data_IF_933562873102
#
_entry.id   IF_933562873102
#
_cell.length_a   1.000
_cell.length_b   1.000
_cell.length_c   1.000
_cell.angle_alpha   90.00
_cell.angle_beta   90.00
_cell.angle_gamma   90.00
#
_symmetry.space_group_name_H-M   'P 1'
#
loop_
_entity.id
_entity.type
_entity.pdbx_description
1 polymer ?
#
# COMPACT_ATOMS: atom_id res chain seq x y z
N UNK A 1 -32.90 27.72 1.29
CA UNK A 1 -31.36 27.15 1.07
C UNK A 1 -30.34 26.86 1.80
N UNK A 2 -31.04 25.36 1.80
CA UNK A 2 -30.18 24.36 2.37
C UNK A 2 -29.45 23.56 1.82
N UNK A 3 -29.34 23.59 0.33
CA UNK A 3 -28.65 22.86 -0.41
C UNK A 3 -27.07 23.52 -0.88
N UNK A 4 -27.00 24.78 -0.52
CA UNK A 4 -25.40 25.53 -0.80
C UNK A 4 -24.95 24.91 0.57
N UNK A 5 -25.11 25.11 1.59
CA UNK A 5 -23.74 24.79 2.77
C UNK A 5 -23.60 23.35 2.82
N UNK A 6 -24.68 22.30 2.79
CA UNK A 6 -24.00 20.93 2.81
C UNK A 6 -23.22 20.86 1.84
N UNK A 7 -22.97 21.35 0.31
CA UNK A 7 -21.83 21.18 -0.89
C UNK A 7 -20.52 21.69 -0.45
N UNK A 8 -21.10 23.27 0.25
CA UNK A 8 -19.59 23.61 0.46
C UNK A 8 -19.00 22.59 1.41
N UNK A 9 -19.40 22.08 2.67
CA UNK A 9 -18.65 21.18 3.71
C UNK A 9 -18.05 19.96 2.72
N UNK A 10 -18.22 19.41 2.21
CA UNK A 10 -18.03 18.20 1.05
C UNK A 10 -17.35 18.44 0.55
N UNK A 11 -16.96 20.03 -0.24
CA UNK A 11 -15.80 20.62 -0.83
C UNK A 11 -14.66 20.68 0.08
N UNK A 12 -14.86 21.28 0.95
CA UNK A 12 -13.55 21.61 1.97
C UNK A 12 -12.65 20.39 2.40
N UNK A 13 -13.67 19.08 2.98
CA UNK A 13 -12.94 18.03 3.38
C UNK A 13 -12.42 17.33 2.33
N UNK A 14 -12.84 17.25 1.10
CA UNK A 14 -12.02 16.40 0.13
C UNK A 14 -11.02 17.25 0.15
N UNK A 15 -10.86 18.19 -0.47
CA UNK A 15 -9.81 19.36 -0.81
C UNK A 15 -8.94 18.97 0.32
N UNK A 16 -9.14 18.70 1.91
CA UNK A 16 -8.19 18.96 2.80
C UNK A 16 -7.70 17.77 2.68
N UNK A 17 -8.08 16.46 2.67
CA UNK A 17 -7.80 15.03 2.15
C UNK A 17 -6.93 15.34 0.81
N UNK A 18 -7.26 15.73 -0.07
CA UNK A 18 -6.29 15.74 -1.02
C UNK A 18 -4.82 16.61 -0.90
N UNK A 19 -4.51 17.89 0.11
CA UNK A 19 -4.05 18.18 1.00
C UNK A 19 -3.05 17.34 1.73
N UNK A 20 -3.33 16.81 1.89
CA UNK A 20 -2.67 15.91 2.81
C UNK A 20 -2.39 14.79 2.08
N UNK A 21 -2.79 14.07 1.18
CA UNK A 21 -2.33 13.14 0.34
C UNK A 21 -1.12 13.78 -0.54
N UNK A 22 -1.20 15.16 -0.95
CA UNK A 22 -0.03 15.80 -1.55
C UNK A 22 1.42 16.03 -0.41
N UNK A 23 1.06 16.02 0.45
CA UNK A 23 1.83 16.47 1.32
C UNK A 23 2.62 15.36 1.66
N UNK A 24 2.00 14.01 2.03
CA UNK A 24 2.48 12.98 2.27
C UNK A 24 3.40 12.09 1.15
N UNK A 25 2.94 12.58 -0.09
CA UNK A 25 3.23 12.18 -1.22
C UNK A 25 5.08 12.80 -1.68
N UNK A 26 4.40 14.32 -1.36
CA UNK A 26 6.18 15.09 -1.27
C UNK A 26 7.21 14.68 -0.25
N UNK A 27 6.98 14.15 0.57
CA UNK A 27 7.63 13.50 1.89
C UNK A 27 8.56 11.85 1.26
N UNK A 28 8.03 11.12 0.78
CA UNK A 28 8.10 10.23 0.14
C UNK A 28 10.09 9.95 -0.42
N UNK A 29 11.08 9.78 0.50
CA UNK A 29 11.92 9.36 -0.37
C UNK A 29 11.94 8.53 -1.80
N UNK A 30 12.08 9.04 -3.07
CA UNK A 30 12.32 8.03 -4.37
C UNK A 30 13.90 7.95 -4.04
N UNK A 31 13.78 6.33 -3.41
CA UNK A 31 14.87 5.94 -3.36
C UNK A 31 14.97 5.71 -5.05
N UNK A 32 16.02 6.23 -5.73
CA UNK A 32 16.42 5.94 -6.85
C UNK A 32 17.65 4.36 -7.20
N UNK A 33 16.54 3.31 -7.66
CA UNK A 33 17.55 2.45 -7.75
C UNK A 33 18.65 2.29 -8.99
N UNK A 34 18.67 3.65 -9.61
CA UNK A 34 19.95 3.73 -10.93
C UNK A 34 20.85 4.90 -10.44
N UNK A 35 20.88 5.21 -9.06
CA UNK A 35 21.72 6.15 -8.76
C UNK A 35 23.15 5.84 -8.61
N UNK A 36 23.96 6.62 -9.27
CA UNK A 36 25.01 6.15 -9.30
C UNK A 36 26.13 5.11 -8.18
N UNK A 37 25.76 5.86 -6.87
CA UNK A 37 26.28 4.94 -5.66
C UNK A 37 25.88 3.63 -6.05
N UNK A 38 23.83 3.27 -5.86
CA UNK A 38 23.50 2.22 -5.98
C UNK A 38 24.06 1.41 -7.45
N UNK A 39 24.19 1.60 -8.71
CA UNK A 39 24.84 0.83 -9.30
C UNK A 39 26.50 0.72 -9.00
N UNK A 40 27.37 1.53 -8.59
CA UNK A 40 28.95 1.34 -8.31
C UNK A 40 28.70 -0.41 -7.29
N UNK A 41 27.91 0.18 -6.36
CA UNK A 41 27.21 -1.25 -5.02
C UNK A 41 27.11 -2.54 -6.13
N UNK A 42 26.23 -2.38 -6.55
CA UNK A 42 25.83 -3.66 -7.59
C UNK A 42 26.75 -3.81 -8.36
N UNK A 43 27.68 -3.40 -9.26
CA UNK A 43 29.04 -3.52 -9.94
C UNK A 43 29.80 -4.09 -9.35
N UNK A 44 30.19 -3.12 -7.67
CA UNK A 44 31.15 -4.18 -7.16
C UNK A 44 30.59 -5.59 -6.68
N UNK A 45 29.73 -5.76 -6.03
CA UNK A 45 28.69 -7.08 -5.95
C UNK A 45 28.76 -7.97 -6.64
N UNK A 46 28.35 -7.80 -8.10
CA UNK A 46 28.58 -8.89 -9.00
C UNK A 46 29.87 -8.59 -9.79
N UNK A 47 30.66 -7.52 -10.18
CA UNK A 47 31.53 -7.71 -10.62
C UNK A 47 33.08 -8.71 -10.10
N UNK A 48 33.05 -8.74 -8.73
CA UNK A 48 34.14 -9.44 -7.74
C UNK A 48 33.88 -10.32 -8.21
N UNK A 49 33.14 -11.37 -7.84
CA UNK A 49 33.17 -12.75 -7.90
C UNK A 49 32.98 -13.32 -9.32
N UNK A 50 32.87 -12.40 -10.89
CA UNK A 50 32.79 -12.93 -11.24
C UNK A 50 34.33 -12.76 -12.34
N UNK A 51 34.74 -11.77 -11.77
CA UNK A 51 36.31 -11.78 -12.27
C UNK A 51 37.21 -12.60 -11.25
N UNK A 52 36.69 -13.12 -10.33
CA UNK A 52 37.47 -14.31 -9.47
C UNK A 52 36.90 -15.76 -9.99
N UNK A 53 36.12 -15.70 -10.63
CA UNK A 53 35.34 -16.72 -11.43
C UNK A 53 36.38 -17.17 -12.65
N UNK A 54 36.54 -16.37 -13.43
CA UNK A 54 37.21 -15.79 -14.48
C UNK A 54 38.68 -16.00 -13.98
N UNK A 55 39.45 -15.43 -13.19
CA UNK A 55 41.27 -15.90 -12.95
C UNK A 55 41.03 -17.48 -12.74
N UNK A 56 40.18 -17.94 -11.41
CA UNK A 56 39.78 -19.61 -11.46
C UNK A 56 40.22 -20.29 -12.77
N UNK A 57 39.24 -19.96 -13.73
CA UNK A 57 39.17 -21.19 -15.00
C UNK A 57 40.42 -20.60 -15.94
N UNK A 58 41.11 -19.46 -15.67
CA UNK A 58 41.95 -19.48 -16.83
C UNK A 58 43.08 -20.16 -16.38
N UNK A 59 43.37 -20.29 -14.65
CA UNK A 59 44.37 -21.51 -14.57
C UNK A 59 43.98 -22.61 -14.59
N UNK A 60 42.48 -23.42 -15.22
CA UNK A 60 41.95 -24.89 -15.16
C UNK A 60 42.13 -24.84 -17.11
N UNK A 61 43.00 -26.27 -17.28
CA UNK A 61 43.65 -26.38 -18.42
C UNK A 61 42.53 -26.80 -19.38
N UNK A 62 41.44 -27.02 -18.86
CA UNK A 62 39.95 -27.88 -19.96
C UNK A 62 39.19 -26.25 -20.48
N UNK A 63 39.32 -25.98 -21.80
CA UNK A 63 38.10 -25.30 -22.66
C UNK A 63 36.82 -25.12 -22.04
N UNK A 64 36.26 -26.24 -21.61
CA UNK A 64 35.49 -26.50 -21.25
C UNK A 64 35.08 -26.14 -20.12
N UNK A 65 35.89 -24.97 -18.79
CA UNK A 65 35.58 -23.93 -17.94
C UNK A 65 35.45 -23.11 -18.79
N UNK A 66 36.07 -22.44 -19.35
CA UNK A 66 36.31 -21.19 -20.32
C UNK A 66 35.13 -20.42 -20.84
N UNK A 67 34.49 -21.68 -21.43
CA UNK A 67 32.82 -21.97 -22.34
C UNK A 67 32.18 -21.74 -20.98
N UNK A 68 31.90 -22.21 -20.01
CA UNK A 68 30.92 -22.63 -18.80
C UNK A 68 30.79 -21.27 -17.89
N UNK A 69 32.36 -20.39 -18.02
CA UNK A 69 32.36 -19.13 -17.15
C UNK A 69 31.96 -18.30 -18.31
N UNK A 70 32.36 -18.18 -19.91
CA UNK A 70 31.16 -17.61 -20.58
C UNK A 70 29.97 -17.38 -20.91
N UNK A 71 29.05 -18.45 -20.83
CA UNK A 71 27.82 -18.81 -20.65
C UNK A 71 27.15 -17.98 -19.15
N UNK A 72 27.92 -18.03 -18.31
CA UNK A 72 27.46 -17.75 -17.27
C UNK A 72 27.21 -16.21 -17.10
N UNK A 73 28.57 -15.79 -17.80
CA UNK A 73 28.94 -14.12 -17.83
C UNK A 73 27.89 -13.67 -18.75
N UNK A 74 27.70 -14.10 -19.68
CA UNK A 74 26.58 -13.89 -20.77
C UNK A 74 25.48 -13.81 -20.16
N UNK A 75 24.73 -14.99 -19.49
CA UNK A 75 23.79 -14.84 -18.51
C UNK A 75 23.47 -13.29 -17.27
N UNK A 76 24.36 -13.38 -17.19
CA UNK A 76 24.80 -12.21 -15.66
C UNK A 76 24.72 -10.93 -16.61
N UNK A 77 25.10 -10.57 -17.80
CA UNK A 77 24.98 -9.18 -18.95
C UNK A 77 23.31 -9.25 -19.27
N UNK A 78 23.24 -10.14 -19.32
CA UNK A 78 21.69 -10.60 -20.10
C UNK A 78 20.54 -9.88 -19.11
N UNK A 79 21.04 -10.81 -18.03
CA UNK A 79 19.99 -10.16 -16.47
C UNK A 79 20.37 -8.97 -16.09
N UNK A 80 21.85 -8.04 -16.11
CA UNK A 80 21.61 -6.72 -15.74
C UNK A 80 21.29 -5.56 -16.91
N UNK A 81 21.45 -6.10 -17.96
CA UNK A 81 20.44 -5.33 -19.46
C UNK A 81 18.95 -5.11 -18.92
N UNK A 82 18.47 -6.57 -18.75
CA UNK A 82 16.78 -6.30 -18.14
C UNK A 82 16.53 -6.21 -17.14
N UNK A 83 17.48 -5.75 -15.80
CA UNK A 83 17.10 -5.36 -14.66
C UNK A 83 17.66 -3.52 -14.91
N UNK A 84 17.93 -3.26 -15.51
CA UNK A 84 18.19 -1.62 -16.05
C UNK A 84 16.72 -1.57 -16.78
N UNK A 85 16.86 -1.91 -17.77
CA UNK A 85 15.27 -1.31 -18.70
C UNK A 85 14.25 -1.73 -17.98
N UNK A 86 14.02 -2.22 -16.94
CA UNK A 86 13.01 -2.30 -16.08
C UNK A 86 12.40 -1.43 -14.87
N UNK A 87 13.94 -0.84 -14.35
CA UNK A 87 14.29 0.08 -13.01
C UNK A 87 13.56 1.44 -14.35
N UNK A 88 14.28 1.64 -15.38
CA UNK A 88 14.08 2.69 -16.18
C UNK A 88 12.51 2.77 -16.56
N UNK A 89 11.84 1.65 -17.08
CA UNK A 89 10.65 1.20 -17.01
C UNK A 89 9.53 2.02 -16.13
N UNK A 90 9.73 1.40 -14.70
CA UNK A 90 9.11 1.76 -13.49
C UNK A 90 9.60 3.20 -13.20
N UNK A 91 10.76 3.44 -13.61
CA UNK A 91 11.15 5.28 -13.15
C UNK A 91 10.26 6.35 -14.05
N UNK A 92 9.62 5.96 -15.23
CA UNK A 92 8.76 6.22 -16.07
C UNK A 92 7.71 6.26 -15.31
N UNK A 93 6.93 5.28 -14.78
CA UNK A 93 5.68 5.12 -14.20
C UNK A 93 5.58 6.07 -13.04
N UNK A 94 6.42 6.20 -12.26
CA UNK A 94 6.66 6.93 -11.50
C UNK A 94 6.43 8.66 -11.85
N UNK A 95 6.97 8.84 -12.99
CA UNK A 95 7.34 10.24 -13.42
C UNK A 95 5.67 11.04 -14.04
N UNK A 96 4.87 9.62 -14.35
CA UNK A 96 3.67 10.21 -14.71
C UNK A 96 2.93 10.36 -13.76
N UNK A 97 2.83 9.61 -12.68
CA UNK A 97 2.51 9.53 -11.22
C UNK A 97 2.36 11.10 -10.86
N UNK A 98 3.81 11.78 -10.96
CA UNK A 98 4.34 12.97 -10.18
C UNK A 98 3.10 14.20 -10.87
N UNK A 99 2.93 13.96 -11.94
CA UNK A 99 1.72 14.84 -12.74
C UNK A 99 0.19 14.98 -12.29
N UNK A 100 -0.25 13.62 -11.58
CA UNK A 100 -1.40 13.38 -11.36
C UNK A 100 -1.83 13.89 -10.38
N UNK A 101 -1.78 14.79 -9.83
CA UNK A 101 -2.23 15.46 -8.99
C UNK A 101 -3.69 16.46 -9.09
N UNK A 102 -4.42 16.72 -9.77
CA UNK A 102 -5.02 17.06 -10.29
C UNK A 102 -6.52 16.17 -10.68
N UNK A 103 -7.41 16.40 -11.26
CA UNK A 103 -8.28 15.37 -11.63
C UNK A 103 -8.12 15.47 -13.17
N UNK A 104 -7.80 16.19 -14.33
CA UNK A 104 -7.07 16.62 -15.41
C UNK A 104 -6.03 15.42 -15.50
N UNK A 105 -4.93 16.07 -14.69
CA UNK A 105 -3.26 15.09 -14.72
C UNK A 105 -3.70 13.91 -14.46
N UNK A 106 -4.29 12.97 -13.75
CA UNK A 106 -5.16 12.06 -13.37
C UNK A 106 -5.54 11.14 -14.82
N UNK A 107 -6.37 11.82 -15.61
CA UNK A 107 -6.79 11.55 -16.77
C UNK A 107 -5.93 11.35 -17.89
N UNK A 108 -4.88 12.37 -17.76
CA UNK A 108 -3.64 12.19 -18.57
C UNK A 108 -2.86 10.95 -18.19
N UNK A 109 -2.77 10.73 -16.83
CA UNK A 109 -1.84 9.66 -16.67
C UNK A 109 -2.40 8.60 -16.72
N UNK A 110 -3.81 8.26 -16.97
CA UNK A 110 -4.60 7.35 -16.88
C UNK A 110 -4.26 6.98 -18.84
N UNK A 111 -4.58 7.66 -19.58
CA UNK A 111 -4.06 7.82 -20.89
C UNK A 111 -2.44 7.35 -21.30
N UNK A 112 -1.59 7.90 -20.67
CA UNK A 112 -0.20 7.97 -21.05
C UNK A 112 -0.18 6.38 -20.12
N UNK A 113 -0.35 5.79 -19.09
CA UNK A 113 -0.32 4.69 -18.86
C UNK A 113 -1.00 3.36 -19.95
N UNK A 114 -1.70 3.70 -20.38
CA UNK A 114 -2.40 2.91 -21.13
C UNK A 114 -1.49 2.94 -23.02
N UNK A 115 -1.10 4.11 -23.39
CA UNK A 115 -0.52 3.85 -24.47
C UNK A 115 0.87 4.05 -24.15
N UNK A 116 1.83 3.95 -23.22
CA UNK A 116 3.65 3.86 -23.61
C UNK A 116 3.80 2.61 -22.45
N UNK A 117 3.14 1.72 -22.28
CA UNK A 117 3.12 0.11 -21.65
C UNK A 117 2.77 -0.66 -22.36
N UNK A 118 3.42 -2.12 -22.39
CA UNK A 118 2.88 -2.98 -22.78
C UNK A 118 1.65 -3.61 -22.25
N UNK A 119 0.75 -4.25 -22.36
CA UNK A 119 -0.60 -5.22 -21.83
C UNK A 119 0.48 -6.35 -20.93
N UNK A 120 0.04 -6.05 -19.58
CA UNK A 120 0.19 -6.47 -18.40
C UNK A 120 1.42 -6.42 -17.72
N UNK A 121 2.08 -5.27 -18.00
CA UNK A 121 3.37 -4.40 -17.40
C UNK A 121 2.24 -4.03 -15.75
N UNK A 122 3.01 -5.14 -14.82
CA UNK A 122 2.65 -4.97 -13.56
C UNK A 122 3.10 -3.58 -12.73
N UNK A 123 3.66 -2.68 -13.34
CA UNK A 123 4.23 -1.65 -12.44
C UNK A 123 2.92 -0.60 -12.86
N UNK A 124 2.90 -0.80 -14.24
CA UNK A 124 1.99 0.17 -15.36
C UNK A 124 0.34 0.03 -14.28
N UNK A 125 -0.45 -1.29 -14.20
CA UNK A 125 -1.06 -1.96 -13.79
C UNK A 125 -1.19 -0.88 -12.32
N UNK A 126 -0.27 -1.30 -11.24
CA UNK A 126 -0.37 -0.90 -10.22
C UNK A 126 -0.51 0.61 -10.20
N UNK A 127 -0.16 1.02 -10.93
CA UNK A 127 0.40 2.80 -11.40
C UNK A 127 -1.48 3.23 -11.24
N UNK A 128 -2.30 2.90 -12.63
CA UNK A 128 -3.32 2.54 -13.10
C UNK A 128 -4.36 2.35 -11.76
N UNK A 129 -4.20 1.44 -11.11
CA UNK A 129 -5.23 1.05 -9.87
C UNK A 129 -5.03 2.15 -8.99
N UNK A 130 -3.83 2.41 -8.59
CA UNK A 130 -3.79 3.89 -7.57
C UNK A 130 -5.08 4.74 -7.83
N UNK A 131 -4.82 5.54 -9.11
CA UNK A 131 -5.20 6.67 -9.89
C UNK A 131 -6.80 5.95 -9.52
N UNK A 132 -7.05 5.36 -10.30
CA UNK A 132 -8.71 5.25 -10.41
C UNK A 132 -9.47 4.32 -8.48
N UNK A 133 -8.44 4.21 -7.69
CA UNK A 133 -8.84 4.01 -6.21
C UNK A 133 -9.65 5.28 -6.02
N UNK A 134 -9.27 6.72 -6.11
CA UNK A 134 -9.58 7.79 -5.61
C UNK A 134 -10.93 7.22 -6.12
N UNK A 135 -11.78 7.37 -7.28
CA UNK A 135 -12.40 7.69 -7.90
C UNK A 135 -13.93 5.99 -7.67
N UNK A 136 -13.08 5.16 -8.19
CA UNK A 136 -13.72 4.11 -7.86
C UNK A 136 -12.77 2.97 -7.55
N UNK A 137 -13.17 2.31 -6.11
CA UNK A 137 -12.22 1.34 -5.62
C UNK A 137 -12.71 -0.07 -6.58
N UNK A 138 -13.87 -0.29 -6.94
CA UNK A 138 -13.94 -1.73 -8.04
C UNK A 138 -13.32 -1.06 -9.15
N UNK A 139 -13.13 -0.18 -10.00
CA UNK A 139 -12.35 -0.10 -10.55
C UNK A 139 -11.16 -0.55 -10.67
N UNK A 140 -10.45 0.05 -9.82
CA UNK A 140 -9.15 -0.23 -9.34
C UNK A 140 -9.05 -1.79 -8.84
N UNK A 141 -9.69 -2.48 -8.42
CA UNK A 141 -9.62 -3.83 -8.27
C UNK A 141 -9.70 -4.97 -9.80
N UNK A 142 -10.84 -4.20 -10.47
CA UNK A 142 -10.71 -4.76 -11.64
C UNK A 142 -9.50 -4.88 -12.81
N UNK A 143 -9.03 -3.37 -12.04
CA UNK A 143 -7.49 -3.45 -12.84
C UNK A 143 -6.38 -4.35 -12.32
N UNK A 144 -6.13 -4.14 -11.42
CA UNK A 144 -5.40 -5.30 -10.33
C UNK A 144 -5.33 -6.57 -10.76
N UNK A 145 -6.70 -7.21 -11.12
CA UNK A 145 -6.86 -8.18 -11.69
C UNK A 145 -6.34 -8.73 -12.85
N UNK A 146 -5.70 -7.71 -13.71
CA UNK A 146 -4.91 -7.97 -14.87
C UNK A 146 -3.52 -8.24 -14.75
N UNK A 147 -3.13 -8.20 -13.73
CA UNK A 147 -1.82 -8.69 -13.33
C UNK A 147 -2.49 -10.16 -13.15
N UNK A 148 -1.33 -10.92 -14.23
CA UNK A 148 -1.29 -12.29 -13.83
C UNK A 148 -0.22 -12.96 -12.88
N UNK A 149 -0.86 -13.25 -11.48
CA UNK A 149 -0.04 -13.56 -10.17
C UNK A 149 0.97 -14.66 -10.67
N UNK A 150 0.48 -15.80 -11.70
CA UNK A 150 1.89 -16.95 -12.06
C UNK A 150 2.78 -16.17 -12.50
N UNK A 151 2.79 -15.41 -13.31
CA UNK A 151 3.43 -14.95 -14.42
C UNK A 151 4.75 -13.77 -13.53
N UNK A 152 4.29 -12.89 -12.53
CA UNK A 152 4.83 -11.89 -12.10
C UNK A 152 6.31 -12.76 -10.70
N UNK A 153 6.96 -12.06 -10.21
CA UNK A 153 7.72 -12.34 -9.59
C UNK A 153 7.08 -12.34 -8.16
N UNK A 154 7.07 -13.63 -7.07
CA UNK A 154 6.42 -14.02 -6.34
C UNK A 154 6.10 -12.81 -5.18
N UNK A 155 7.22 -11.68 -4.84
CA UNK A 155 7.13 -10.33 -4.42
C UNK A 155 6.09 -9.81 -4.86
N UNK A 156 6.50 -9.44 -6.14
CA UNK A 156 5.15 -8.75 -6.98
C UNK A 156 3.59 -9.33 -7.12
N UNK A 157 3.54 -10.74 -6.65
CA UNK A 157 2.39 -11.17 -6.66
C UNK A 157 1.44 -10.75 -5.45
N UNK A 158 2.58 -11.18 -4.17
CA UNK A 158 1.53 -11.17 -2.97
C UNK A 158 1.68 -8.99 -2.62
N UNK A 159 2.66 -8.43 -3.41
CA UNK A 159 1.97 -6.88 -3.57
C UNK A 159 0.52 -6.72 -4.17
N UNK A 160 0.22 -7.30 -5.47
CA UNK A 160 -0.84 -7.33 -6.33
C UNK A 160 -1.96 -7.90 -5.28
N UNK A 161 -1.63 -9.40 -4.51
CA UNK A 161 -2.64 -9.71 -3.49
C UNK A 161 -3.19 -8.69 -2.42
N UNK A 162 -2.23 -8.47 -1.55
CA UNK A 162 -2.44 -7.28 -0.50
C UNK A 162 -3.23 -6.09 -0.97
N UNK A 163 -2.67 -5.29 -2.07
CA UNK A 163 -3.55 -4.08 -2.96
C UNK A 163 -5.05 -4.26 -2.73
N UNK A 164 -5.27 -5.54 -3.53
CA UNK A 164 -6.86 -6.28 -3.95
C UNK A 164 -6.67 -6.58 -2.87
N UNK A 165 -6.67 -7.17 -1.79
CA UNK A 165 -6.83 -7.19 -0.35
C UNK A 165 -7.63 -5.58 0.29
N UNK A 166 -6.35 -4.95 -0.31
CA UNK A 166 -6.80 -3.57 0.84
C UNK A 166 -8.42 -3.25 0.12
N UNK A 167 -8.67 -3.27 -1.09
CA UNK A 167 -10.09 -2.52 -1.70
C UNK A 167 -10.97 -3.54 -1.03
N UNK A 168 -10.99 -5.02 -1.25
CA UNK A 168 -11.78 -5.87 -0.43
C UNK A 168 -12.14 -5.06 0.86
N UNK A 169 -11.40 -4.62 1.74
CA UNK A 169 -11.21 -4.68 3.31
C UNK A 169 -12.03 -3.07 3.11
N UNK A 170 -11.89 -2.22 2.38
CA UNK A 170 -12.51 -0.71 1.98
C UNK A 170 -13.86 -1.39 1.83
N UNK A 171 -14.56 -2.00 1.10
CA UNK A 171 -15.85 -2.36 0.56
C UNK A 171 -16.41 -3.46 1.74
N UNK A 172 -15.80 -3.70 2.69
CA UNK A 172 -16.22 -4.57 3.92
C UNK A 172 -16.16 -6.07 3.32
N UNK A 173 -15.77 -6.65 2.01
CA UNK A 173 -15.66 -7.62 1.38
C UNK A 173 -14.88 -8.37 2.72
N UNK A 174 -14.36 -9.18 3.21
CA UNK A 174 -13.53 -9.84 4.30
C UNK A 174 -12.98 -10.89 4.03
N UNK A 175 -13.98 -11.84 3.16
CA UNK A 175 -13.63 -13.22 3.12
C UNK A 175 -12.92 -13.15 1.91
N UNK A 176 -13.17 -12.00 0.72
CA UNK A 176 -12.32 -12.14 -0.45
C UNK A 176 -11.19 -11.58 -0.26
N UNK A 177 -11.14 -10.32 1.04
CA UNK A 177 -9.58 -10.06 1.52
C UNK A 177 -8.81 -10.78 1.80
N UNK A 178 -9.52 -12.21 2.67
CA UNK A 178 -8.74 -13.31 3.33
C UNK A 178 -8.22 -14.17 2.62
N UNK A 179 -9.45 -14.49 1.46
CA UNK A 179 -8.48 -15.06 0.32
C UNK A 179 -7.52 -14.90 -0.40
N UNK A 180 -6.88 -13.78 -0.33
CA UNK A 180 -5.93 -13.04 -1.09
C UNK A 180 -4.64 -12.89 0.19
N UNK A 181 -4.90 -11.89 1.12
CA UNK A 181 -4.02 -12.61 2.07
C UNK A 181 -3.42 -13.51 2.35
N UNK A 182 -3.75 -14.69 2.46
CA UNK A 182 -3.33 -16.39 3.66
C UNK A 182 -2.42 -16.70 2.25
N UNK A 183 -2.10 -16.69 0.98
CA UNK A 183 -0.87 -17.10 0.74
C UNK A 183 -0.02 -15.90 0.51
N UNK A 184 0.20 -15.12 0.99
CA UNK A 184 1.04 -13.78 1.28
C UNK A 184 2.20 -14.38 1.93
N UNK A 185 3.70 -14.16 1.47
CA UNK A 185 4.53 -14.36 2.48
C UNK A 185 5.98 -12.91 3.06
N UNK A 186 5.33 -13.01 3.45
CA UNK A 186 6.07 -11.34 4.20
C UNK A 186 7.58 -11.90 4.33
N UNK A 187 8.45 -12.90 4.25
CA UNK A 187 9.98 -13.02 4.17
C UNK A 187 10.53 -12.41 2.87
N UNK A 188 9.45 -12.86 1.32
CA UNK A 188 9.88 -12.14 0.09
C UNK A 188 10.54 -11.15 0.13
N UNK A 189 9.75 -10.16 1.38
CA UNK A 189 9.81 -8.87 1.23
C UNK A 189 11.01 -8.08 2.73
N UNK A 190 12.24 -7.69 1.63
CA UNK A 190 13.07 -7.38 2.39
C UNK A 190 13.36 -6.06 3.13
N UNK A 191 12.66 -5.10 2.24
CA UNK A 191 12.22 -3.77 3.01
C UNK A 191 11.39 -3.63 3.48
N UNK A 192 11.94 -2.68 4.59
CA UNK A 192 11.31 -3.02 6.15
C UNK A 192 9.38 -2.30 5.58
N UNK A 193 9.71 -0.45 4.99
CA UNK A 193 8.25 -0.28 4.81
C UNK A 193 7.10 -1.37 4.16
N UNK A 194 7.47 -1.89 3.17
CA UNK A 194 7.16 -2.20 2.30
C UNK A 194 6.69 -4.03 3.14
N UNK A 195 7.36 -4.55 4.21
CA UNK A 195 7.02 -5.13 4.90
C UNK A 195 6.16 -5.27 6.06
N UNK A 196 6.09 -3.62 6.35
CA UNK A 196 5.46 -3.51 7.48
C UNK A 196 4.00 -2.85 6.56
N UNK A 197 3.84 -2.24 5.51
CA UNK A 197 2.43 -2.26 5.02
C UNK A 197 1.84 -3.18 4.76
N UNK A 198 2.33 -4.66 4.40
CA UNK A 198 2.06 -5.82 3.93
C UNK A 198 1.36 -6.44 5.42
N UNK A 199 2.05 -6.53 6.25
CA UNK A 199 1.62 -6.65 7.52
C UNK A 199 0.65 -6.30 8.48
N UNK A 200 0.31 -4.81 8.08
CA UNK A 200 -0.37 -4.66 8.22
C UNK A 200 -2.40 -5.04 7.41
N UNK A 201 -1.96 -4.67 6.76
CA UNK A 201 -3.13 -5.52 5.37
C UNK A 201 -3.75 -6.52 5.93
N UNK A 202 -2.12 -7.78 5.59
CA UNK A 202 -2.74 -9.01 6.18
C UNK A 202 -3.49 -9.24 7.41
N UNK A 203 -2.57 -8.52 8.81
CA UNK A 203 -3.00 -8.67 9.87
C UNK A 203 -4.60 -7.78 9.91
N UNK A 204 -4.78 -6.45 9.42
CA UNK A 204 -6.42 -6.18 9.30
C UNK A 204 -7.49 -7.60 8.53
N UNK A 205 -7.21 -7.89 7.24
CA UNK A 205 -7.85 -8.87 7.32
C UNK A 205 -8.27 -10.44 7.71
N UNK A 206 -6.89 -10.62 8.79
CA UNK A 206 -7.00 -11.73 9.54
C UNK A 206 -7.66 -11.85 10.59
N UNK A 207 -7.79 -9.87 11.21
CA UNK A 207 -8.68 -9.38 12.58
C UNK A 207 -10.48 -9.47 12.00
N UNK A 208 -10.48 -9.32 11.21
CA UNK A 208 -12.05 -8.74 10.39
C UNK A 208 -12.41 -10.40 10.23
N UNK A 209 -11.60 -11.24 9.65
CA UNK A 209 -12.06 -12.73 9.19
C UNK A 209 -12.01 -13.61 10.48
N UNK A 210 -11.99 -13.29 12.08
CA UNK A 210 -11.98 -13.99 13.11
C UNK A 210 -10.30 -14.90 13.51
N UNK A 211 -9.41 -14.13 12.90
CA UNK A 211 -8.15 -14.55 13.49
C UNK A 211 -7.34 -13.44 13.96
N UNK A 212 -8.38 -12.63 15.36
CA UNK A 212 -7.87 -11.31 15.78
C UNK A 212 -6.56 -11.68 16.35
N UNK A 213 -6.37 -12.45 17.28
CA UNK A 213 -4.96 -13.05 18.34
C UNK A 213 -3.96 -13.21 17.23
N UNK A 214 -3.97 -13.90 16.16
CA UNK A 214 -2.83 -13.69 15.47
C UNK A 214 -2.56 -12.43 14.69
N UNK A 215 -3.34 -11.33 14.20
CA UNK A 215 -2.93 -10.51 13.48
C UNK A 215 -2.33 -9.69 14.90
N UNK A 216 -2.57 -9.34 15.73
CA UNK A 216 -2.25 -9.08 17.38
C UNK A 216 -0.69 -9.39 17.12
N UNK A 217 -0.66 -10.78 17.31
CA UNK A 217 0.81 -11.21 17.55
C UNK A 217 1.56 -10.92 16.42
N UNK A 218 1.06 -10.72 15.26
CA UNK A 218 1.88 -10.24 13.73
C UNK A 218 2.19 -8.36 13.85
N UNK A 219 1.58 -7.85 14.52
CA UNK A 219 1.11 -6.45 14.72
C UNK A 219 2.05 -5.74 15.47
N UNK A 220 2.86 -6.84 16.79
CA UNK A 220 3.03 -6.77 17.58
C UNK A 220 4.50 -6.49 17.57
N UNK A 221 4.99 -7.10 16.81
CA UNK A 221 6.60 -6.98 15.72
C UNK A 221 6.90 -6.07 14.69
N UNK A 222 5.86 -5.25 14.81
CA UNK A 222 6.23 -3.96 14.01
C UNK A 222 6.23 -2.98 15.04
N UNK A 223 7.10 -2.15 15.18
CA UNK A 223 7.44 -1.05 15.76
C UNK A 223 6.49 0.28 15.08
N UNK A 224 5.59 0.79 15.31
CA UNK A 224 4.63 1.93 14.49
C UNK A 224 5.37 3.36 14.90
N UNK A 225 6.23 3.42 15.80
CA UNK A 225 7.07 4.80 16.42
C UNK A 225 8.34 4.59 15.49
N UNK A 226 8.74 3.41 14.96
CA UNK A 226 10.11 3.71 14.10
C UNK A 226 10.08 4.98 13.03
N UNK A 227 11.07 5.60 12.50
CA UNK A 227 10.85 6.73 11.84
C UNK A 227 10.63 6.72 10.16
N UNK A 228 11.05 5.21 9.95
CA UNK A 228 10.82 4.61 9.06
C UNK A 228 9.59 4.37 8.32
N UNK A 229 8.32 4.14 8.86
CA UNK A 229 7.00 4.26 9.25
C UNK A 229 5.89 5.38 9.29
N UNK A 230 6.76 6.18 9.57
CA UNK A 230 6.04 7.63 9.77
C UNK A 230 4.37 7.96 8.95
N UNK A 231 4.97 7.69 7.78
CA UNK A 231 3.51 7.32 6.29
C UNK A 231 3.04 6.30 6.48
N UNK A 232 3.42 5.34 7.46
CA UNK A 232 2.43 4.40 7.20
C UNK A 232 1.95 3.94 8.49
N UNK A 233 2.23 4.55 9.64
CA UNK A 233 1.84 4.71 10.90
C UNK A 233 0.32 4.89 11.33
N UNK A 234 -0.59 5.37 10.22
CA UNK A 234 -1.79 6.05 10.64
C UNK A 234 -2.68 4.07 9.63
N UNK A 235 -2.18 3.48 8.66
CA UNK A 235 -2.32 2.17 8.67
C UNK A 235 -1.89 1.18 9.06
N UNK A 236 -0.70 1.57 10.25
CA UNK A 236 -0.57 0.39 11.14
C UNK A 236 -1.16 0.47 12.43
N UNK A 237 -1.97 1.54 12.52
CA UNK A 237 -2.47 1.38 14.08
C UNK A 237 -4.16 1.37 13.45
N UNK A 238 -4.47 1.45 12.29
CA UNK A 238 -5.52 1.37 11.96
C UNK A 238 -5.45 -0.31 11.40
N UNK A 239 -4.92 -1.11 11.32
CA UNK A 239 -4.86 -2.40 11.72
C UNK A 239 -4.72 -3.19 13.42
N UNK A 240 -4.02 -2.37 14.00
CA UNK A 240 -4.44 -2.96 15.51
C UNK A 240 -5.76 -2.07 15.90
N UNK A 241 -6.21 -1.38 15.16
CA UNK A 241 -7.52 -0.99 16.16
C UNK A 241 -8.20 -2.29 15.66
N UNK A 242 -8.53 -2.60 14.53
CA UNK A 242 -9.22 -4.26 14.18
C UNK A 242 -9.01 -4.99 14.92
N UNK A 243 -7.58 -5.37 14.83
CA UNK A 243 -7.07 -6.71 15.73
C UNK A 243 -7.47 -6.85 17.36
N UNK A 244 -7.08 -5.21 17.96
CA UNK A 244 -7.10 -5.21 19.77
C UNK A 244 -8.82 -5.36 19.74
N UNK A 245 -9.91 -4.55 18.89
CA UNK A 245 -11.19 -5.04 18.97
C UNK A 245 -11.66 -5.94 18.66
N UNK A 246 -11.44 -6.94 17.86
CA UNK A 246 -11.72 -8.17 17.19
C UNK A 246 -11.57 -9.56 18.38
N UNK A 247 -10.33 -8.97 19.64
CA UNK A 247 -9.62 -9.87 19.82
C UNK A 247 -9.85 -9.42 21.24
N UNK A 248 -11.38 -8.85 21.38
CA UNK A 248 -11.74 -8.18 22.78
C UNK A 248 -10.51 -7.36 24.18
N UNK A 249 -9.23 -6.75 23.35
CA UNK A 249 -8.15 -6.18 23.85
C UNK A 249 -8.87 -4.56 23.94
N UNK A 250 -10.14 -4.18 24.47
CA UNK A 250 -10.88 -2.75 24.52
C UNK A 250 -9.73 -1.81 25.58
N UNK A 251 -8.61 -2.08 26.39
CA UNK A 251 -7.66 -1.14 26.32
C UNK A 251 -6.41 -0.71 25.74
N UNK A 252 -6.03 -1.84 24.74
CA UNK A 252 -5.20 -1.46 23.75
C UNK A 252 -6.04 -0.96 22.69
N UNK A 253 -7.07 -1.23 22.08
CA UNK A 253 -7.63 -0.94 20.96
C UNK A 253 -8.67 0.82 21.26
N UNK A 254 -8.70 1.40 22.58
CA UNK A 254 -8.99 3.02 23.01
C UNK A 254 -7.62 3.65 22.81
N UNK A 255 -6.48 3.30 23.53
CA UNK A 255 -5.01 3.41 23.34
C UNK A 255 -4.67 4.07 21.82
N UNK A 256 -4.68 2.67 21.00
CA UNK A 256 -4.44 3.39 19.58
C UNK A 256 -5.80 4.23 18.89
N UNK A 257 -6.85 4.22 19.37
CA UNK A 257 -7.78 5.30 18.87
C UNK A 257 -7.51 6.72 18.91
N UNK A 258 -6.70 6.71 20.52
CA UNK A 258 -6.77 8.26 20.72
C UNK A 258 -4.91 8.34 20.08
N UNK A 259 -4.30 7.45 19.96
CA UNK A 259 -2.70 7.73 19.06
C UNK A 259 -3.06 8.07 17.69
N UNK A 260 -3.74 6.96 16.83
CA UNK A 260 -5.09 8.16 16.00
C UNK A 260 -5.85 9.08 15.68
N UNK A 261 -6.32 9.51 16.54
CA UNK A 261 -6.98 11.15 16.68
C UNK A 261 -5.57 12.10 16.63
N UNK A 262 -4.73 11.28 17.61
CA UNK A 262 -3.54 12.60 17.87
C UNK A 262 -2.91 12.94 16.51
N UNK A 263 -3.08 11.91 15.21
CA UNK A 263 -1.85 11.73 14.03
C UNK A 263 -3.12 12.67 13.58
N UNK A 264 -4.36 12.62 13.17
CA UNK A 264 -5.76 12.87 12.17
C UNK A 264 -7.33 12.18 12.88
N UNK A 265 -7.85 13.21 13.59
CA UNK A 265 -9.26 12.58 14.10
C UNK A 265 -9.98 11.98 12.90
N UNK A 266 -9.60 12.67 11.91
CA UNK A 266 -10.60 11.71 10.17
C UNK A 266 -9.96 10.57 10.62
N UNK A 267 -8.94 10.54 10.56
CA UNK A 267 -8.56 8.64 10.12
C UNK A 267 -9.06 7.93 11.42
N UNK A 268 -9.91 8.33 12.38
CA UNK A 268 -11.09 7.47 13.18
C UNK A 268 -12.39 7.46 12.41
N UNK A 269 -12.74 8.01 11.03
CA UNK A 269 -13.53 8.07 10.18
C UNK A 269 -13.67 6.59 9.51
N UNK A 270 -12.46 5.86 9.50
CA UNK A 270 -12.55 4.40 8.84
C UNK A 270 -13.23 3.13 9.72
N UNK A 271 -13.75 3.95 10.75
CA UNK A 271 -14.22 2.88 11.66
C UNK A 271 -15.52 3.02 11.66
N UNK A 272 -16.37 4.38 11.21
CA UNK A 272 -17.44 5.02 11.28
C UNK A 272 -18.20 3.99 10.62
N UNK A 273 -19.12 3.62 10.90
CA UNK A 273 -20.20 3.05 9.64
C UNK A 273 -20.99 3.93 8.51
N UNK A 274 -21.55 3.44 7.50
CA UNK A 274 -22.82 4.28 6.91
C UNK A 274 -24.33 4.58 7.71
N UNK A 275 -24.10 3.54 8.53
CA UNK A 275 -25.42 3.65 9.52
C UNK A 275 -25.56 5.26 10.42
N UNK A 276 -23.86 5.11 11.17
CA UNK A 276 -24.11 6.22 11.85
C UNK A 276 -23.26 7.59 11.14
N UNK A 277 -22.66 7.84 10.28
CA UNK A 277 -22.51 8.89 9.29
C UNK A 277 -22.31 8.17 7.77
N UNK A 278 -23.03 9.01 7.14
CA UNK A 278 -23.18 9.36 5.85
C UNK A 278 -21.69 9.26 5.10
N UNK A 279 -20.94 9.48 5.58
CA UNK A 279 -19.42 9.85 4.84
C UNK A 279 -18.38 8.29 5.58
N UNK A 280 -19.27 7.44 6.05
CA UNK A 280 -18.87 6.42 6.80
C UNK A 280 -18.15 5.22 6.07
N UNK A 281 -18.03 4.17 6.53
CA UNK A 281 -17.38 2.91 5.52
C UNK A 281 -18.69 2.02 6.28
N UNK A 282 -18.21 0.52 5.19
CA UNK A 282 -19.02 -0.46 4.98
C UNK A 282 -19.27 -0.94 5.92
N UNK A 283 -20.79 -1.00 6.47
CA UNK A 283 -21.12 -2.07 7.93
C UNK A 283 -20.11 -3.29 7.96
N UNK A 284 -20.45 -4.17 7.05
CA UNK A 284 -19.26 -5.25 7.08
C UNK A 284 -18.04 -5.33 7.52
N UNK A 285 -17.56 -5.99 9.02
CA UNK A 285 -16.24 -6.21 9.60
C UNK A 285 -15.75 -4.60 9.94
N UNK A 286 -16.64 -4.46 10.50
CA UNK A 286 -16.52 -3.57 11.33
C UNK A 286 -16.79 -3.80 12.90
N UNK A 287 -15.95 -3.73 13.78
CA UNK A 287 -16.41 -4.16 15.18
C UNK A 287 -17.36 -2.93 16.03
N UNK A 288 -18.41 -3.55 16.85
CA UNK A 288 -19.45 -2.07 17.31
C UNK A 288 -18.63 -1.51 18.34
N UNK A 289 -17.81 -1.90 19.34
CA UNK A 289 -17.37 -1.61 20.51
C UNK A 289 -16.28 -0.31 19.49
N UNK A 290 -15.65 -0.75 18.32
CA UNK A 290 -14.79 0.08 17.63
C UNK A 290 -15.33 1.45 17.50
N UNK A 291 -16.49 1.21 16.59
CA UNK A 291 -17.51 1.97 15.89
C UNK A 291 -17.79 3.33 16.65
N UNK A 292 -18.51 1.96 17.89
CA UNK A 292 -18.59 3.12 19.38
C UNK A 292 -18.20 4.48 19.54
N UNK A 293 -16.91 3.59 20.37
CA UNK A 293 -15.57 4.71 20.41
C UNK A 293 -14.76 5.69 19.47
N UNK A 294 -14.67 5.38 18.46
CA UNK A 294 -14.62 6.03 17.41
C UNK A 294 -15.17 7.57 16.94
N UNK A 295 -16.67 6.45 16.96
CA UNK A 295 -18.09 7.87 16.62
C UNK A 295 -17.82 8.47 18.33
N UNK A 296 -17.67 8.28 19.18
CA UNK A 296 -17.62 8.91 20.53
C UNK A 296 -16.78 9.94 20.38
N UNK A 297 -15.17 9.48 20.20
CA UNK A 297 -13.78 10.27 19.71
C UNK A 297 -14.01 11.38 18.95
N UNK A 298 -15.29 11.46 17.84
CA UNK A 298 -15.14 12.30 16.57
C UNK A 298 -15.99 13.47 17.07
N UNK A 299 -17.30 12.69 18.06
CA UNK A 299 -18.37 13.89 18.18
C UNK A 299 -17.62 14.53 19.28
N UNK A 300 -16.75 14.66 20.34
CA UNK A 300 -15.99 15.28 21.02
C UNK A 300 -15.17 16.21 20.33
N UNK A 301 -14.73 16.00 19.48
CA UNK A 301 -13.84 16.71 18.57
C UNK A 301 -14.59 18.11 17.98
N UNK A 302 -15.69 18.10 17.40
CA UNK A 302 -16.17 19.03 16.87
C UNK A 302 -16.17 19.08 15.30
N UNK A 303 -16.18 18.11 14.85
CA UNK A 303 -15.33 17.82 13.42
C UNK A 303 -16.83 17.54 12.66
N UNK A 304 -17.68 16.90 13.68
CA UNK A 304 -19.13 16.53 12.78
C UNK A 304 -20.30 17.19 13.43
N UNK A 305 -20.59 18.38 12.60
CA UNK A 305 -21.86 19.30 13.10
C UNK A 305 -22.87 18.36 13.55
N UNK A 306 -23.10 18.65 14.99
CA UNK A 306 -24.65 18.17 15.48
C UNK A 306 -25.69 18.33 14.58
N UNK A 307 -26.12 17.55 14.37
CA UNK A 307 -27.67 17.77 14.13
C UNK A 307 -28.32 18.11 14.93
N UNK A 308 -28.86 19.69 14.88
CA UNK A 308 -30.24 19.87 15.91
C UNK A 308 -31.47 19.73 15.15
N UNK A 309 -31.66 18.48 16.04
CA UNK A 309 -33.09 17.94 15.57
C UNK A 309 -33.45 19.42 16.22
N UNK A 310 -34.22 20.07 15.19
CA UNK A 310 -35.38 21.25 15.73
C UNK A 310 -36.52 20.22 15.94
N UNK A 311 -36.81 20.51 17.55
CA UNK A 311 -38.12 19.49 18.31
C UNK A 311 -39.18 20.34 18.35
N UNK A 312 -39.92 20.08 16.93
CA UNK A 312 -41.17 20.45 16.54
C UNK A 312 -41.70 20.84 18.01
N UNK A 313 -41.99 21.91 18.50
CA UNK A 313 -43.00 22.29 19.32
C UNK A 313 -44.70 22.07 18.82
#
# INVERSE_FOLDING_TARGET
>A
MSAKSVQKGKQSQAKEREKILAEARKKQPTVDPMAPENLRKMALRMGIPVLIGWVIVFFLDHWVWKLIMGIVTAALVGVTIWAIRYARRSQKVVEILKGADTPEGRKQALEKLDSDFKKGDAAAIFAKAQLEMQEDPKKALKTLEQINLSKVMAHVADEARAQRAMIHLILGETDEARALVDPIDLSRHSEAKSRAMLTSIVAEAWARSGQAKRAVDLLDKVDDKDPAYEDLRPQILRARAFAYAFANNSKAMKKVLFELKALNVQYLMGFITKKKNPMGVSPRGVHPLLEKEAFDIVMKSGVVQRKMEMRRM
#
